data_IF_280450807354
#
_entry.id   IF_280450807354
#
_cell.length_a   1.000
_cell.length_b   1.000
_cell.length_c   1.000
_cell.angle_alpha   90.00
_cell.angle_beta   90.00
_cell.angle_gamma   90.00
#
_symmetry.space_group_name_H-M   'P 1'
#
loop_
_entity.id
_entity.type
_entity.pdbx_description
1 polymer ?
#
# COMPACT_ATOMS: atom_id res chain seq x y z
N UNK A 1 64.10 -11.56 19.17
CA UNK A 1 64.43 -12.39 17.74
C UNK A 1 63.06 -12.92 17.68
N UNK A 2 62.37 -12.15 16.35
CA UNK A 2 60.58 -12.89 15.85
C UNK A 2 59.34 -13.44 16.91
N UNK A 3 58.70 -12.94 16.77
CA UNK A 3 57.29 -13.21 16.21
C UNK A 3 56.31 -14.05 17.22
N UNK A 4 55.66 -12.99 17.56
CA UNK A 4 54.41 -13.66 18.47
C UNK A 4 53.06 -13.83 17.69
N UNK A 5 52.53 -15.29 17.09
CA UNK A 5 51.57 -15.43 16.12
C UNK A 5 49.75 -15.23 17.10
N UNK A 6 49.40 -14.57 16.09
CA UNK A 6 47.82 -14.56 16.46
C UNK A 6 47.13 -15.83 16.82
N UNK A 7 46.03 -15.75 17.90
CA UNK A 7 45.29 -16.17 17.90
C UNK A 7 43.07 -15.96 17.29
N UNK A 8 42.98 -16.06 17.12
CA UNK A 8 41.62 -15.68 16.77
C UNK A 8 40.59 -15.89 17.89
N UNK A 9 39.46 -15.19 18.17
CA UNK A 9 38.64 -15.40 19.26
C UNK A 9 37.29 -15.95 18.64
N UNK A 10 36.96 -17.28 18.93
CA UNK A 10 36.00 -18.28 18.16
C UNK A 10 34.44 -17.74 19.06
N UNK A 11 33.77 -16.73 18.28
CA UNK A 11 32.17 -16.55 18.93
C UNK A 11 31.67 -18.11 18.29
N UNK A 12 31.09 -18.26 19.19
CA UNK A 12 30.18 -20.07 19.15
C UNK A 12 28.95 -19.76 18.82
N UNK A 13 28.35 -19.71 17.40
CA UNK A 13 27.21 -20.14 16.51
C UNK A 13 26.51 -21.42 17.28
N UNK A 14 25.91 -21.23 18.12
CA UNK A 14 24.54 -22.13 18.93
C UNK A 14 23.61 -22.43 17.91
N UNK A 15 23.73 -22.87 17.16
CA UNK A 15 22.67 -23.64 16.37
C UNK A 15 21.65 -24.83 16.96
N UNK A 16 20.48 -24.18 17.41
CA UNK A 16 19.72 -24.98 18.05
C UNK A 16 18.70 -25.59 17.01
N UNK A 17 19.62 -26.96 15.96
CA UNK A 17 18.47 -28.05 15.90
C UNK A 17 17.12 -28.50 16.43
N UNK A 18 15.97 -27.91 16.35
CA UNK A 18 14.68 -28.66 16.17
C UNK A 18 14.31 -29.67 15.57
N UNK A 19 14.49 -30.84 15.91
CA UNK A 19 13.61 -31.71 15.20
C UNK A 19 11.68 -31.13 14.89
N UNK A 20 11.42 -31.09 13.68
CA UNK A 20 10.35 -30.75 13.30
C UNK A 20 10.02 -32.48 13.19
N UNK A 21 9.24 -32.67 13.78
CA UNK A 21 8.16 -34.29 13.75
C UNK A 21 7.17 -33.69 12.04
N UNK A 22 7.71 -34.58 11.14
CA UNK A 22 7.35 -34.26 9.93
C UNK A 22 5.69 -35.18 10.38
N UNK A 23 4.89 -34.20 10.62
CA UNK A 23 3.34 -35.26 10.61
C UNK A 23 2.70 -35.42 9.54
N UNK A 24 3.01 -36.73 8.76
CA UNK A 24 2.46 -36.99 7.55
C UNK A 24 0.99 -36.76 7.14
N UNK A 25 -0.16 -35.27 6.88
CA UNK A 25 -1.24 -35.32 6.75
C UNK A 25 -1.46 -36.71 5.61
N UNK A 26 -2.65 -37.28 6.06
CA UNK A 26 -3.57 -37.77 4.64
C UNK A 26 -3.89 -36.51 4.03
N UNK A 27 -3.48 -36.32 2.55
CA UNK A 27 -4.31 -35.59 1.38
C UNK A 27 -5.61 -35.62 1.42
N UNK A 28 -6.74 -35.19 1.77
CA UNK A 28 -8.03 -35.15 1.67
C UNK A 28 -8.22 -34.77 -0.04
N UNK A 29 -8.97 -34.86 -0.15
CA UNK A 29 -9.44 -34.33 -1.86
C UNK A 29 -9.72 -33.15 -1.62
N UNK A 30 -9.42 -32.08 -2.52
CA UNK A 30 -9.44 -30.71 -2.49
C UNK A 30 -11.36 -30.37 -2.40
N UNK A 31 -11.59 -29.57 -2.32
CA UNK A 31 -13.55 -29.54 -2.53
C UNK A 31 -13.54 -27.91 -2.81
N UNK A 32 -14.34 -27.51 -3.61
CA UNK A 32 -15.07 -26.00 -3.74
C UNK A 32 -13.90 -24.66 -3.09
N UNK A 33 -14.17 -25.00 -1.52
CA UNK A 33 -13.93 -24.78 -0.57
C UNK A 33 -12.38 -24.10 -0.56
N UNK A 34 -11.22 -25.21 -0.77
CA UNK A 34 -10.06 -25.39 -0.86
C UNK A 34 -9.89 -24.73 -2.11
N UNK A 35 -10.19 -24.80 -3.55
CA UNK A 35 -9.84 -24.49 -4.32
C UNK A 35 -10.16 -23.04 -5.07
N UNK A 36 -11.18 -22.21 -4.54
CA UNK A 36 -11.49 -20.95 -3.97
C UNK A 36 -10.50 -20.45 -2.99
N UNK A 37 -9.98 -20.68 -2.08
CA UNK A 37 -8.92 -19.81 -0.97
C UNK A 37 -7.64 -19.78 -1.56
N UNK A 38 -7.54 -21.07 -2.38
CA UNK A 38 -6.47 -20.85 -3.37
C UNK A 38 -6.21 -19.74 -4.43
N UNK A 39 -6.97 -19.73 -5.45
CA UNK A 39 -7.36 -18.36 -6.34
C UNK A 39 -6.94 -17.28 -6.02
N UNK A 40 -7.89 -17.14 -4.58
CA UNK A 40 -7.55 -15.83 -4.01
C UNK A 40 -6.49 -15.41 -3.00
N UNK A 41 -6.09 -16.37 -2.66
CA UNK A 41 -4.61 -16.41 -2.02
C UNK A 41 -3.28 -15.57 -2.89
N UNK A 42 -3.63 -16.61 -4.05
CA UNK A 42 -2.91 -16.18 -4.97
C UNK A 42 -2.55 -14.38 -5.48
N UNK A 43 -3.92 -14.12 -5.65
CA UNK A 43 -3.75 -12.37 -6.38
C UNK A 43 -3.45 -11.91 -5.69
N UNK A 44 -2.70 -11.60 -3.97
CA UNK A 44 -2.52 -10.97 -3.13
C UNK A 44 -1.49 -10.38 -3.20
N UNK A 45 -0.34 -11.43 -4.53
CA UNK A 45 1.00 -10.87 -4.26
C UNK A 45 2.34 -10.11 -4.90
N UNK A 46 1.36 -9.04 -5.29
CA UNK A 46 2.08 -7.65 -5.73
C UNK A 46 2.91 -6.82 -4.76
N UNK A 47 4.09 -6.54 -5.33
CA UNK A 47 5.13 -6.11 -4.51
C UNK A 47 5.08 -4.40 -4.67
N UNK A 48 4.50 -3.33 -4.01
CA UNK A 48 4.12 -2.03 -4.30
C UNK A 48 5.63 -1.55 -4.71
N UNK A 49 5.42 -1.04 -6.05
CA UNK A 49 7.41 -0.07 -6.28
C UNK A 49 6.91 1.20 -5.73
N UNK A 50 7.95 2.00 -5.57
CA UNK A 50 7.98 3.25 -4.51
C UNK A 50 7.58 4.31 -5.74
N UNK A 51 6.75 4.95 -5.26
CA UNK A 51 6.41 6.48 -6.13
C UNK A 51 7.86 7.23 -6.34
N UNK A 52 7.99 7.55 -7.51
CA UNK A 52 9.45 8.64 -7.42
C UNK A 52 9.00 9.71 -6.83
N UNK A 53 10.37 10.16 -6.48
CA UNK A 53 10.38 11.66 -5.65
C UNK A 53 9.63 12.59 -6.73
N UNK A 54 9.08 13.54 -6.46
CA UNK A 54 8.92 14.67 -7.34
C UNK A 54 10.35 15.55 -7.77
N UNK A 55 10.48 15.89 -9.07
CA UNK A 55 11.67 16.02 -9.25
C UNK A 55 11.23 17.71 -9.23
N UNK A 56 11.48 18.37 -7.79
CA UNK A 56 12.06 19.67 -7.41
C UNK A 56 12.64 20.26 -8.07
N UNK A 57 13.20 20.64 -9.11
CA UNK A 57 13.99 21.83 -10.11
C UNK A 57 14.38 22.88 -9.30
N UNK A 58 15.72 22.70 -8.50
CA UNK A 58 16.26 23.47 -7.88
C UNK A 58 16.46 24.76 -8.56
N UNK A 59 15.82 25.88 -8.66
CA UNK A 59 15.78 27.42 -9.78
C UNK A 59 17.69 27.49 -9.54
N UNK A 60 17.75 27.74 -10.78
CA UNK A 60 19.31 28.12 -10.97
C UNK A 60 19.64 29.38 -10.12
N UNK A 61 20.71 28.68 -9.02
CA UNK A 61 21.52 29.96 -8.21
C UNK A 61 22.37 30.61 -9.16
N UNK A 62 22.33 30.95 -9.59
CA UNK A 62 24.00 32.38 -10.08
C UNK A 62 24.80 32.41 -9.27
N UNK A 63 25.89 32.04 -9.52
CA UNK A 63 26.87 32.71 -8.29
C UNK A 63 27.58 33.43 -8.71
N UNK A 64 27.35 35.02 -8.02
CA UNK A 64 28.19 36.18 -8.33
C UNK A 64 29.19 36.21 -7.99
N UNK A 65 30.20 36.55 -8.54
CA UNK A 65 31.98 36.87 -7.85
C UNK A 65 32.12 37.47 -6.59
N UNK A 66 32.90 36.84 -6.07
CA UNK A 66 33.00 37.34 -4.35
C UNK A 66 33.92 38.67 -4.09
N UNK A 67 32.40 39.37 -3.74
CA UNK A 67 32.41 40.81 -2.78
C UNK A 67 33.10 40.63 -1.60
N UNK A 68 32.83 41.60 -0.95
CA UNK A 68 33.14 42.02 0.94
C UNK A 68 32.79 41.24 1.82
N UNK A 69 33.17 40.89 2.47
CA UNK A 69 33.00 39.42 3.32
C UNK A 69 32.34 40.45 5.12
N UNK A 70 31.67 39.51 5.13
CA UNK A 70 30.77 40.06 6.90
C UNK A 70 31.28 39.36 7.56
N UNK A 71 31.54 39.57 8.71
CA UNK A 71 31.94 38.22 9.91
C UNK A 71 30.15 38.58 10.34
N UNK A 72 29.50 37.34 10.69
CA UNK A 72 28.39 37.06 11.15
C UNK A 72 28.45 36.38 12.61
N UNK A 73 27.67 37.13 13.23
CA UNK A 73 27.55 36.76 14.73
C UNK A 73 26.51 35.83 15.32
N UNK A 74 25.01 36.82 15.01
CA UNK A 74 24.25 35.46 15.13
C UNK A 74 22.78 35.86 13.75
N UNK A 75 22.06 35.14 13.61
CA UNK A 75 20.93 35.63 12.96
C UNK A 75 20.05 35.72 14.03
N UNK A 76 19.05 36.41 13.42
CA UNK A 76 17.30 37.16 14.21
C UNK A 76 16.58 36.80 12.55
N UNK A 77 15.70 36.10 13.57
CA UNK A 77 14.59 35.32 12.12
C UNK A 77 13.17 36.16 12.52
N UNK A 78 12.33 36.92 11.84
CA UNK A 78 11.16 37.45 12.01
C UNK A 78 10.52 36.22 11.05
N UNK A 79 8.86 36.48 11.34
CA UNK A 79 7.83 35.65 10.92
C UNK A 79 7.81 34.18 10.93
N UNK A 80 8.70 33.57 11.68
CA UNK A 80 8.27 32.57 12.34
C UNK A 80 7.66 32.20 13.41
N UNK A 81 6.45 31.35 13.27
CA UNK A 81 5.30 31.10 14.08
C UNK A 81 5.48 29.25 13.91
N UNK A 82 5.50 29.02 12.71
CA UNK A 82 5.40 27.53 13.03
C UNK A 82 6.82 26.48 13.67
N UNK A 83 8.00 27.56 13.63
CA UNK A 83 9.19 26.83 13.96
C UNK A 83 10.10 27.58 14.93
N UNK A 84 10.13 27.10 16.26
CA UNK A 84 11.25 28.30 16.68
C UNK A 84 12.49 28.84 16.56
N UNK A 85 12.68 29.96 16.75
CA UNK A 85 13.67 30.74 16.57
C UNK A 85 15.56 29.77 16.95
N UNK A 86 15.17 28.73 17.94
CA UNK A 86 16.63 27.69 18.43
C UNK A 86 16.38 26.81 17.23
N UNK A 87 15.64 25.69 16.94
CA UNK A 87 15.74 25.52 16.00
C UNK A 87 16.56 25.94 14.22
N UNK A 88 15.93 26.88 14.39
CA UNK A 88 16.18 27.81 12.94
C UNK A 88 17.74 28.10 13.26
N UNK A 89 18.24 28.71 14.50
CA UNK A 89 19.70 29.01 14.67
C UNK A 89 20.69 27.68 14.51
N UNK A 90 19.87 26.03 14.56
CA UNK A 90 20.76 25.04 14.49
C UNK A 90 21.15 24.68 12.84
N UNK A 91 20.00 25.40 12.00
CA UNK A 91 19.88 25.37 10.71
C UNK A 91 20.91 26.51 10.28
N UNK A 92 21.66 27.16 10.42
CA UNK A 92 22.09 28.58 10.24
C UNK A 92 23.66 28.39 11.25
N UNK A 93 23.75 27.55 11.99
CA UNK A 93 25.09 27.75 12.36
C UNK A 93 26.52 27.01 11.44
N UNK A 94 26.26 27.10 10.80
CA UNK A 94 27.77 26.83 9.79
C UNK A 94 28.22 28.38 9.03
N UNK A 95 27.15 29.12 9.27
CA UNK A 95 27.35 30.70 8.82
C UNK A 95 27.69 31.63 10.07
N UNK A 96 27.78 31.21 10.93
CA UNK A 96 28.21 32.17 12.19
C UNK A 96 29.85 31.84 12.20
N UNK A 97 30.23 32.90 13.06
CA UNK A 97 31.59 33.17 13.69
C UNK A 97 32.70 32.95 12.84
N UNK A 98 32.75 33.34 11.04
CA UNK A 98 32.99 33.44 10.09
C UNK A 98 32.97 34.24 9.72
N UNK A 99 34.24 34.61 8.36
CA UNK A 99 33.51 35.06 7.44
C UNK A 99 33.18 35.16 6.23
N UNK A 100 31.57 35.57 5.84
CA UNK A 100 30.79 35.15 4.63
C UNK A 100 30.57 35.91 3.84
N UNK A 101 30.78 36.03 2.39
CA UNK A 101 30.60 36.73 1.24
C UNK A 101 29.00 36.89 0.89
N UNK A 102 28.74 37.85 0.39
CA UNK A 102 27.02 37.80 0.19
C UNK A 102 26.47 36.87 -0.47
N UNK A 103 27.22 36.01 -1.81
CA UNK A 103 26.75 34.59 -2.29
C UNK A 103 26.78 33.61 -0.98
N UNK A 104 27.77 33.49 0.10
CA UNK A 104 27.11 32.67 0.87
C UNK A 104 26.13 33.07 2.08
N UNK A 105 26.15 34.25 2.37
CA UNK A 105 24.99 35.16 2.84
C UNK A 105 23.66 34.10 2.70
N UNK A 106 23.06 34.53 1.15
CA UNK A 106 21.93 34.56 0.64
C UNK A 106 22.33 32.91 0.55
N UNK A 107 22.48 31.54 1.09
CA UNK A 107 22.43 30.57 1.01
C UNK A 107 22.09 29.80 2.67
N UNK A 108 21.86 30.93 3.77
CA UNK A 108 21.50 30.92 4.79
C UNK A 108 19.84 31.00 4.98
N UNK A 109 19.23 31.94 4.22
CA UNK A 109 17.63 31.69 4.17
C UNK A 109 17.37 30.48 3.34
N UNK A 110 17.97 29.72 2.28
CA UNK A 110 17.59 28.42 1.34
C UNK A 110 18.15 27.46 3.11
N UNK A 111 18.72 27.24 3.94
CA UNK A 111 19.34 26.24 5.04
C UNK A 111 17.75 26.40 6.11
N UNK A 112 17.51 27.93 6.24
CA UNK A 112 15.91 28.32 6.80
C UNK A 112 15.00 27.35 6.18
N UNK A 113 14.78 27.65 5.02
CA UNK A 113 13.23 26.83 4.27
C UNK A 113 13.56 25.40 3.97
N UNK A 114 14.69 24.87 4.02
CA UNK A 114 15.02 23.16 4.11
C UNK A 114 15.08 22.65 5.41
N UNK A 115 15.10 23.59 6.34
CA UNK A 115 14.44 23.18 7.55
C UNK A 115 13.05 23.00 7.75
N UNK A 116 12.61 24.14 7.58
CA UNK A 116 11.20 24.29 7.31
C UNK A 116 10.35 22.97 6.67
N UNK A 117 11.53 22.77 5.58
CA UNK A 117 10.70 21.78 4.23
C UNK A 117 11.20 20.47 5.21
N UNK A 118 12.22 20.18 6.43
CA UNK A 118 12.28 18.80 6.61
C UNK A 118 11.17 18.65 7.71
N UNK A 119 10.69 19.44 8.53
CA UNK A 119 9.53 19.68 9.45
C UNK A 119 8.42 19.63 8.34
N UNK A 120 8.16 19.56 7.27
CA UNK A 120 6.48 19.34 6.49
C UNK A 120 5.93 20.55 6.01
N UNK A 121 6.98 21.74 6.10
CA UNK A 121 6.18 23.26 6.15
C UNK A 121 6.89 23.76 5.01
N UNK A 122 6.04 24.53 3.84
CA UNK A 122 6.51 25.59 2.77
C UNK A 122 6.63 26.51 3.58
N UNK A 123 8.02 27.49 3.18
CA UNK A 123 8.04 28.91 3.07
C UNK A 123 8.71 29.53 2.24
N UNK A 124 8.87 30.74 2.38
CA UNK A 124 10.00 31.92 1.67
C UNK A 124 10.66 32.27 2.64
N UNK A 125 12.00 32.04 2.66
CA UNK A 125 13.07 32.97 3.34
C UNK A 125 14.13 33.48 2.37
N UNK A 126 14.06 35.04 2.70
CA UNK A 126 14.94 36.03 2.49
C UNK A 126 15.38 36.96 3.83
N UNK A 127 16.22 37.24 2.49
CA UNK A 127 17.14 38.61 3.84
C UNK A 127 17.04 39.75 2.99
N UNK A 128 16.02 40.54 3.41
CA UNK A 128 15.52 41.79 3.41
C UNK A 128 16.70 43.06 3.29
N UNK A 129 16.66 44.21 2.49
CA UNK A 129 17.80 44.83 2.64
C UNK A 129 17.74 45.68 4.29
N UNK A 130 19.34 45.51 5.08
CA UNK A 130 19.30 46.05 6.39
C UNK A 130 20.79 46.43 6.01
N UNK A 131 21.11 46.80 7.59
CA UNK A 131 22.48 47.36 7.67
C UNK A 131 22.53 46.25 8.61
N UNK A 132 23.86 45.51 8.54
CA UNK A 132 24.71 44.48 9.52
C UNK A 132 25.32 44.84 10.04
N UNK A 133 25.15 45.77 11.37
CA UNK A 133 25.62 45.80 12.28
C UNK A 133 25.67 44.93 14.00
N UNK A 134 27.10 45.14 13.98
CA UNK A 134 27.38 44.05 15.11
C UNK A 134 27.28 42.62 14.85
N UNK A 135 27.84 42.55 13.31
CA UNK A 135 27.32 41.01 12.93
C UNK A 135 25.74 40.52 12.64
N UNK A 136 25.03 41.07 13.20
CA UNK A 136 23.72 40.45 13.35
C UNK A 136 22.92 40.71 12.03
N UNK A 137 22.58 39.30 11.41
CA UNK A 137 21.58 39.27 10.16
C UNK A 137 20.28 38.73 10.35
N UNK A 138 19.48 39.58 9.98
CA UNK A 138 17.79 38.89 9.73
C UNK A 138 17.56 38.67 8.66
N UNK A 139 16.77 37.50 8.83
CA UNK A 139 16.32 36.79 7.95
C UNK A 139 14.78 36.93 8.13
N UNK A 140 13.95 37.18 7.04
CA UNK A 140 12.67 37.18 7.09
C UNK A 140 11.86 35.92 6.51
N UNK A 141 10.86 35.47 6.82
CA UNK A 141 10.55 34.71 6.73
C UNK A 141 9.28 34.46 6.85
N UNK A 142 8.43 33.86 5.48
CA UNK A 142 7.44 34.30 5.14
C UNK A 142 6.50 32.36 4.74
N UNK A 143 5.64 32.30 5.86
CA UNK A 143 5.08 31.21 5.71
C UNK A 143 3.56 30.98 5.11
N UNK A 144 4.02 30.25 3.99
CA UNK A 144 3.06 30.27 2.82
C UNK A 144 1.79 29.57 3.36
N UNK A 145 0.65 30.01 2.83
CA UNK A 145 -0.65 29.54 3.25
C UNK A 145 -1.10 29.14 1.94
N UNK A 146 -1.71 28.46 2.30
CA UNK A 146 -2.81 27.76 0.70
C UNK A 146 -3.62 28.22 0.21
N UNK A 147 -3.53 28.49 -1.10
CA UNK A 147 -4.62 29.69 -1.58
C UNK A 147 -5.35 28.89 -2.17
N UNK A 148 -5.73 28.00 -3.39
CA UNK A 148 -6.45 27.07 -4.03
C UNK A 148 -5.98 25.76 -4.79
N UNK A 149 -6.53 24.79 -5.12
CA UNK A 149 -5.50 23.87 -6.49
C UNK A 149 -6.78 24.41 -7.26
N UNK A 150 -5.49 24.59 -8.64
CA UNK A 150 -6.72 24.81 -9.74
C UNK A 150 -5.97 24.01 -10.74
N UNK A 151 -6.58 23.96 -12.13
CA UNK A 151 -6.17 23.10 -12.87
C UNK A 151 -5.23 23.70 -13.84
N UNK A 152 -4.17 22.76 -14.27
CA UNK A 152 -3.17 23.22 -15.42
C UNK A 152 -3.34 22.19 -16.56
N UNK A 153 -3.97 23.16 -17.65
CA UNK A 153 -4.57 22.53 -18.75
C UNK A 153 -5.70 22.57 -19.37
N UNK A 154 -6.28 20.90 -19.81
CA UNK A 154 -7.60 21.25 -20.35
C UNK A 154 -8.13 20.23 -19.57
N UNK A 155 -9.85 20.51 -19.41
CA UNK A 155 -10.78 19.85 -18.53
C UNK A 155 -10.60 18.00 -18.47
N UNK A 156 -10.08 17.70 -17.48
CA UNK A 156 -10.00 15.98 -17.55
C UNK A 156 -11.60 15.76 -17.68
N UNK A 157 -11.61 14.30 -18.94
CA UNK A 157 -12.73 13.69 -19.52
C UNK A 157 -13.05 12.47 -18.51
N UNK A 158 -12.22 11.57 -18.05
CA UNK A 158 -12.79 10.60 -16.85
C UNK A 158 -12.87 11.13 -15.65
N UNK A 159 -12.16 12.36 -15.04
CA UNK A 159 -12.86 12.35 -13.41
C UNK A 159 -13.08 14.18 -13.72
N UNK A 160 -14.25 14.33 -13.08
CA UNK A 160 -14.18 16.20 -12.99
C UNK A 160 -13.37 16.68 -12.07
N UNK A 161 -12.59 17.93 -12.21
CA UNK A 161 -11.63 18.69 -11.56
C UNK A 161 -12.05 19.11 -10.38
N UNK A 162 -13.91 19.69 -10.62
CA UNK A 162 -14.26 19.72 -9.16
C UNK A 162 -14.32 18.63 -7.83
N UNK A 163 -14.25 17.56 -8.45
CA UNK A 163 -13.71 16.31 -7.20
C UNK A 163 -12.31 16.06 -7.14
N UNK A 164 -11.39 16.20 -8.15
CA UNK A 164 -10.01 16.47 -7.57
C UNK A 164 -9.75 17.41 -6.66
N UNK A 165 -10.12 18.51 -7.03
CA UNK A 165 -10.09 19.87 -6.58
C UNK A 165 -10.26 19.77 -4.14
N UNK A 166 -11.79 18.89 -4.31
CA UNK A 166 -12.19 18.67 -3.47
C UNK A 166 -11.48 17.93 -2.48
N UNK A 167 -10.68 16.95 -3.00
CA UNK A 167 -9.92 15.69 -2.46
C UNK A 167 -8.93 16.68 -2.35
N UNK A 168 -8.26 17.71 -2.92
CA UNK A 168 -7.04 19.11 -2.34
C UNK A 168 -7.42 19.45 -1.16
N UNK A 169 -8.95 20.16 -1.37
CA UNK A 169 -9.42 20.68 0.03
C UNK A 169 -9.53 19.99 0.92
N UNK A 170 -9.89 18.88 0.88
CA UNK A 170 -9.91 17.99 2.26
C UNK A 170 -8.90 17.82 3.21
N UNK A 171 -7.82 17.67 2.48
CA UNK A 171 -5.90 17.26 2.95
C UNK A 171 -5.76 19.03 3.85
N UNK A 172 -5.72 19.59 2.74
CA UNK A 172 -5.24 20.83 2.59
C UNK A 172 -6.01 22.33 2.64
N UNK A 173 -6.67 22.82 3.88
CA UNK A 173 -7.67 23.92 3.83
C UNK A 173 -7.21 25.17 3.57
N UNK A 174 -8.08 25.62 2.63
CA UNK A 174 -7.76 27.10 1.98
C UNK A 174 -7.44 28.22 3.62
N UNK A 175 -6.36 28.96 2.97
CA UNK A 175 -5.63 29.80 4.19
C UNK A 175 -5.49 29.19 5.51
N UNK A 176 -5.22 27.73 5.54
CA UNK A 176 -4.20 26.69 6.32
C UNK A 176 -2.48 27.37 5.76
N UNK A 177 -1.74 27.09 7.05
CA UNK A 177 -0.28 26.95 6.46
C UNK A 177 -0.08 25.62 5.73
N UNK A 178 0.67 26.24 4.69
CA UNK A 178 0.64 24.98 3.41
C UNK A 178 1.59 24.16 4.23
N UNK A 179 0.95 22.77 4.02
CA UNK A 179 1.90 21.40 4.50
C UNK A 179 2.11 20.63 3.66
N UNK A 180 3.61 20.26 2.76
CA UNK A 180 3.82 18.98 2.16
C UNK A 180 2.95 17.84 2.03
N UNK A 181 3.03 17.39 3.39
CA UNK A 181 2.40 15.83 3.42
C UNK A 181 1.08 16.21 3.30
N UNK A 182 0.05 17.30 3.78
CA UNK A 182 -1.19 17.21 3.14
C UNK A 182 -1.19 17.40 1.38
N UNK A 183 -0.63 18.24 1.11
CA UNK A 183 -0.55 18.01 -0.53
C UNK A 183 -0.09 16.45 -1.50
N UNK A 184 1.06 15.60 -0.53
CA UNK A 184 1.15 15.25 -0.92
C UNK A 184 0.66 13.78 -0.62
N UNK A 185 -0.32 13.82 0.54
CA UNK A 185 -1.70 12.67 0.49
C UNK A 185 -2.85 13.39 -0.59
N UNK A 186 -3.11 14.65 -0.72
CA UNK A 186 -4.07 14.30 -1.96
C UNK A 186 -3.87 14.39 -3.13
N UNK A 187 -2.44 14.64 -3.49
CA UNK A 187 -1.90 14.27 -5.04
C UNK A 187 -2.21 12.62 -5.09
N UNK A 188 -1.67 11.68 -3.63
CA UNK A 188 -1.27 10.41 -3.97
C UNK A 188 -3.20 9.67 -3.59
N UNK A 189 -3.89 10.48 -2.99
CA UNK A 189 -5.34 9.68 -3.40
C UNK A 189 -6.13 10.20 -5.19
N UNK A 190 -5.49 11.03 -5.10
CA UNK A 190 -6.31 11.42 -6.63
C UNK A 190 -5.63 10.40 -7.50
N UNK A 191 -4.19 9.87 -7.29
CA UNK A 191 -3.58 9.14 -8.45
C UNK A 191 -3.99 7.39 -7.65
N UNK A 192 -4.79 7.23 -6.67
CA UNK A 192 -5.46 6.17 -6.54
C UNK A 192 -7.22 5.88 -7.11
N UNK A 193 -7.58 7.21 -7.71
CA UNK A 193 -8.41 6.66 -8.55
C UNK A 193 -8.44 6.23 -10.22
N UNK A 194 -8.94 5.48 -10.71
CA UNK A 194 -8.97 4.63 -11.30
C UNK A 194 -9.32 5.70 -12.82
N UNK A 195 -8.12 6.05 -13.97
CA UNK A 195 -8.75 6.55 -15.05
C UNK A 195 -8.23 7.58 -15.36
N UNK A 196 -7.56 8.35 -14.39
CA UNK A 196 -6.44 9.41 -13.93
C UNK A 196 -5.23 9.24 -13.61
N UNK A 197 -3.98 10.35 -13.71
CA UNK A 197 -2.89 10.47 -13.14
C UNK A 197 -2.81 11.66 -12.94
N UNK A 198 -2.40 12.17 -11.28
CA UNK A 198 -1.92 13.77 -11.49
C UNK A 198 -0.83 14.36 -10.75
N UNK A 199 -0.44 15.22 -10.98
CA UNK A 199 0.84 16.08 -10.78
C UNK A 199 0.21 17.43 -10.11
N UNK A 200 1.60 17.65 -9.21
CA UNK A 200 1.00 19.48 -8.75
C UNK A 200 2.42 19.73 -8.92
N UNK A 201 2.06 21.47 -9.07
CA UNK A 201 3.27 22.38 -8.78
C UNK A 201 2.93 23.41 -8.39
N UNK A 202 3.65 23.96 -7.29
CA UNK A 202 3.41 25.15 -6.65
C UNK A 202 3.53 26.46 -7.31
N UNK A 203 2.64 27.29 -7.57
CA UNK A 203 2.24 28.31 -8.15
C UNK A 203 2.30 29.81 -6.83
N UNK A 204 2.72 30.82 -7.37
CA UNK A 204 1.79 32.16 -6.15
C UNK A 204 0.45 32.17 -6.68
N UNK A 205 -0.38 32.00 -5.48
CA UNK A 205 -1.43 32.06 -5.21
C UNK A 205 -1.94 33.99 -5.58
N UNK A 206 -3.35 34.10 -5.27
CA UNK A 206 -4.14 35.38 -5.43
C UNK A 206 -3.49 36.45 -4.51
N UNK A 207 -3.78 36.14 -3.46
CA UNK A 207 -3.05 37.26 -2.39
C UNK A 207 -1.77 36.73 -1.56
N UNK A 208 -1.25 37.53 -0.91
CA UNK A 208 -0.23 38.01 -0.14
C UNK A 208 -0.11 36.58 0.61
N UNK A 209 0.96 36.05 0.63
CA UNK A 209 1.50 34.75 1.32
C UNK A 209 0.66 33.51 0.98
N UNK A 210 0.13 33.67 -0.07
CA UNK A 210 -0.86 32.66 -1.13
C UNK A 210 -0.01 31.66 -1.42
N UNK A 211 0.21 30.31 -1.96
CA UNK A 211 0.29 29.55 -2.99
C UNK A 211 -0.67 28.78 -3.58
N UNK A 212 -0.87 28.17 -4.80
CA UNK A 212 -1.84 27.80 -4.99
C UNK A 212 -1.13 26.50 -5.52
N UNK A 213 -1.94 25.29 -5.91
CA UNK A 213 -1.43 24.13 -6.50
C UNK A 213 -2.17 23.97 -7.89
N UNK A 214 -1.19 23.58 -8.66
CA UNK A 214 -1.35 23.81 -10.10
C UNK A 214 -1.43 22.07 -10.21
N UNK A 215 -2.47 21.38 -10.51
CA UNK A 215 -3.15 20.43 -10.78
C UNK A 215 -2.44 20.05 -12.20
N UNK A 216 -1.66 19.03 -12.69
CA UNK A 216 -1.58 18.85 -14.03
C UNK A 216 -2.75 17.29 -13.71
N UNK A 217 -3.59 17.37 -14.90
CA UNK A 217 -3.98 16.04 -14.95
C UNK A 217 -4.54 15.41 -16.36
N UNK A 218 -3.58 14.10 -15.85
CA UNK A 218 -3.95 12.90 -17.33
C UNK A 218 -4.68 12.16 -17.43
N UNK A 219 -5.78 12.23 -18.16
CA UNK A 219 -6.85 11.21 -18.17
C UNK A 219 -6.14 9.59 -19.21
N UNK A 220 -6.07 9.07 -18.14
CA UNK A 220 -5.87 7.01 -18.82
C UNK A 220 -6.85 6.54 -19.28
N UNK A 221 -6.69 5.07 -19.91
CA UNK A 221 -7.47 4.39 -20.50
C UNK A 221 -8.95 3.67 -20.00
N UNK A 222 -10.02 3.94 -20.59
CA UNK A 222 -11.31 3.72 -19.93
C UNK A 222 -11.09 2.38 -19.99
N UNK A 223 -10.60 1.97 -21.01
CA UNK A 223 -10.68 0.06 -21.11
C UNK A 223 -9.07 -0.39 -20.56
N UNK A 224 -9.09 -1.14 -19.58
CA UNK A 224 -7.51 -1.52 -19.11
C UNK A 224 -7.75 -2.92 -19.06
N UNK A 225 -6.68 -4.26 -19.18
CA UNK A 225 -6.97 -5.53 -19.30
C UNK A 225 -5.43 -5.76 -19.55
N UNK A 226 -5.52 -7.50 -18.84
CA UNK A 226 -4.51 -8.06 -18.64
C UNK A 226 -5.20 -9.90 -19.07
N UNK A 227 -3.94 -10.70 -19.42
CA UNK A 227 -3.95 -11.85 -20.05
C UNK A 227 -2.64 -12.47 -19.04
N UNK A 228 -2.76 -13.56 -18.40
CA UNK A 228 -1.38 -14.59 -17.51
C UNK A 228 -1.91 -15.94 -18.19
N UNK A 229 -0.55 -16.25 -18.56
CA UNK A 229 -0.74 -17.49 -18.69
C UNK A 229 0.32 -18.39 -17.99
N UNK A 230 0.13 -19.08 -16.85
CA UNK A 230 0.86 -19.48 -16.57
C UNK A 230 0.83 -21.18 -16.11
N UNK A 231 1.56 -21.36 -15.26
CA UNK A 231 1.75 -23.14 -14.93
C UNK A 231 1.63 -23.02 -12.98
N UNK A 232 1.27 -22.36 -12.71
CA UNK A 232 1.15 -21.85 -10.87
C UNK A 232 -0.08 -22.65 -10.50
N UNK A 233 -1.09 -23.12 -11.42
CA UNK A 233 -2.34 -24.11 -11.16
C UNK A 233 -2.09 -25.31 -10.20
N UNK A 234 -3.25 -25.61 -9.53
CA UNK A 234 -3.09 -26.85 -8.88
C UNK A 234 -2.67 -28.20 -9.42
N UNK A 235 -2.04 -29.37 -9.55
CA UNK A 235 -2.11 -30.27 -10.06
C UNK A 235 -3.22 -31.36 -9.86
N UNK A 236 -4.90 -30.94 -9.13
CA UNK A 236 -5.42 -31.67 -8.55
C UNK A 236 -6.62 -31.07 -10.01
N UNK A 237 -6.72 -29.82 -10.22
CA UNK A 237 -7.24 -29.03 -11.04
C UNK A 237 -6.90 -28.52 -12.40
N UNK A 238 -5.74 -28.85 -12.83
CA UNK A 238 -4.80 -28.31 -13.86
C UNK A 238 -4.02 -27.25 -13.62
N UNK A 239 -2.42 -27.44 -13.81
CA UNK A 239 -1.26 -26.75 -13.49
C UNK A 239 -1.26 -25.43 -14.33
N UNK A 240 -1.58 -25.61 -15.79
CA UNK A 240 -1.93 -24.39 -16.60
C UNK A 240 -2.93 -23.94 -16.36
N UNK A 241 -2.98 -22.35 -16.48
CA UNK A 241 -4.33 -21.65 -16.10
C UNK A 241 -4.04 -20.82 -17.19
N UNK A 242 -5.09 -19.86 -17.45
CA UNK A 242 -5.42 -18.78 -18.55
C UNK A 242 -6.03 -18.13 -17.56
N UNK A 243 -5.68 -16.70 -17.46
CA UNK A 243 -6.73 -15.75 -16.21
C UNK A 243 -6.36 -14.03 -16.99
N UNK A 244 -7.81 -14.08 -17.93
CA UNK A 244 -8.20 -13.04 -18.69
C UNK A 244 -8.74 -11.63 -17.27
N UNK A 245 -8.02 -10.56 -17.39
CA UNK A 245 -8.77 -9.30 -16.23
C UNK A 245 -9.33 -8.34 -17.42
N UNK A 246 -10.59 -7.85 -17.49
CA UNK A 246 -10.86 -6.58 -17.70
C UNK A 246 -11.49 -5.46 -17.06
N UNK A 247 -10.88 -3.98 -17.46
CA UNK A 247 -11.40 -3.12 -16.29
C UNK A 247 -12.05 -1.95 -17.18
N UNK A 248 -13.20 -1.10 -16.59
CA UNK A 248 -13.76 -0.39 -16.92
C UNK A 248 -13.73 1.37 -16.07
N UNK A 249 -12.43 1.80 -16.45
CA UNK A 249 -12.13 3.24 -15.31
C UNK A 249 -12.99 4.27 -15.85
N UNK A 250 -13.25 4.71 -14.42
CA UNK A 250 -14.13 6.35 -14.29
C UNK A 250 -15.38 6.16 -15.34
N UNK A 251 -15.97 5.72 -15.90
CA UNK A 251 -17.10 5.48 -16.23
C UNK A 251 -17.93 6.49 -16.43
N UNK A 252 -18.63 6.80 -15.27
CA UNK A 252 -19.46 8.03 -14.91
C UNK A 252 -18.84 8.78 -14.21
N UNK A 253 -17.46 8.92 -14.33
CA UNK A 253 -16.29 9.84 -14.29
C UNK A 253 -16.22 10.67 -12.43
N UNK A 254 -16.67 8.97 -11.47
CA UNK A 254 -16.16 9.39 -9.80
C UNK A 254 -15.05 8.96 -9.79
N UNK A 255 -14.32 8.68 -10.47
CA UNK A 255 -13.17 7.43 -9.66
C UNK A 255 -13.67 6.09 -9.22
N UNK A 256 -14.71 5.48 -9.80
CA UNK A 256 -15.43 3.86 -9.85
C UNK A 256 -14.21 3.48 -10.89
N UNK A 257 -14.42 1.94 -10.35
CA UNK A 257 -14.18 0.64 -11.46
C UNK A 257 -15.08 -0.30 -11.54
N UNK A 258 -14.97 -0.90 -12.91
CA UNK A 258 -15.90 -1.91 -13.05
C UNK A 258 -15.11 -2.97 -13.25
N UNK A 259 -14.52 -4.42 -12.97
CA UNK A 259 -14.09 -4.85 -13.67
C UNK A 259 -14.66 -6.60 -13.85
N UNK A 260 -14.15 -7.33 -14.88
CA UNK A 260 -14.37 -8.78 -14.61
C UNK A 260 -13.36 -9.51 -14.93
N UNK A 261 -13.45 -10.51 -14.05
CA UNK A 261 -12.12 -11.41 -14.10
C UNK A 261 -12.51 -12.77 -14.35
N UNK A 262 -11.99 -13.50 -15.41
CA UNK A 262 -11.84 -14.93 -15.56
C UNK A 262 -10.71 -15.92 -15.50
N UNK A 263 -10.91 -17.03 -14.88
CA UNK A 263 -10.30 -18.15 -14.65
C UNK A 263 -10.37 -19.30 -15.02
N UNK A 264 -9.50 -19.97 -16.17
CA UNK A 264 -9.57 -21.00 -16.98
C UNK A 264 -8.56 -22.17 -16.40
N UNK A 265 -8.93 -23.30 -16.14
CA UNK A 265 -7.73 -24.85 -16.40
C UNK A 265 -8.61 -26.01 -16.58
N UNK A 266 -7.61 -26.79 -16.41
CA UNK A 266 -8.53 -27.94 -16.94
C UNK A 266 -9.15 -28.38 -16.53
N UNK A 267 -9.34 -28.53 -15.00
CA UNK A 267 -10.45 -28.58 -14.00
C UNK A 267 -11.07 -27.49 -13.24
N UNK A 268 -11.00 -26.34 -13.96
CA UNK A 268 -11.55 -24.98 -12.97
C UNK A 268 -11.70 -24.37 -14.03
N UNK A 269 -13.04 -23.66 -13.72
CA UNK A 269 -13.80 -22.76 -14.19
C UNK A 269 -14.20 -21.17 -13.52
N UNK A 270 -13.95 -20.06 -13.14
CA UNK A 270 -13.74 -18.99 -12.24
C UNK A 270 -14.05 -17.83 -12.83
N UNK A 271 -15.36 -17.09 -12.66
CA UNK A 271 -15.56 -15.63 -12.83
C UNK A 271 -15.93 -14.88 -11.48
N UNK A 272 -15.30 -13.51 -11.57
CA UNK A 272 -15.68 -12.34 -10.87
C UNK A 272 -16.22 -11.32 -11.17
N UNK A 273 -17.36 -10.68 -11.09
CA UNK A 273 -17.50 -8.97 -11.44
C UNK A 273 -17.40 -8.32 -10.39
N UNK A 274 -16.90 -7.00 -10.20
CA UNK A 274 -16.47 -6.24 -9.02
C UNK A 274 -17.01 -4.89 -9.59
N UNK A 275 -17.34 -4.43 -8.37
CA UNK A 275 -17.63 -2.34 -8.81
C UNK A 275 -16.88 -1.71 -7.74
N UNK A 276 -16.09 -0.85 -7.83
CA UNK A 276 -15.38 -0.35 -6.71
C UNK A 276 -14.85 1.15 -6.96
N UNK A 277 -16.13 1.87 -5.64
CA UNK A 277 -16.37 3.03 -5.74
C UNK A 277 -15.70 4.25 -4.71
N UNK A 278 -15.04 5.19 -4.94
CA UNK A 278 -14.44 6.52 -3.73
C UNK A 278 -15.98 7.05 -3.21
N UNK A 279 -15.87 7.22 -1.87
CA UNK A 279 -16.75 7.62 -1.00
C UNK A 279 -16.47 9.36 -0.45
N UNK A 280 -17.38 10.28 -0.44
CA UNK A 280 -16.91 11.44 -0.37
C UNK A 280 -14.97 12.07 -1.18
N UNK A 281 -14.23 12.22 -0.31
CA UNK A 281 -12.79 12.90 -0.61
C UNK A 281 -11.88 12.88 -0.02
N UNK A 282 -11.74 12.47 1.24
CA UNK A 282 -10.62 11.66 1.86
C UNK A 282 -10.13 10.40 1.54
N UNK A 283 -10.52 9.37 0.88
CA UNK A 283 -10.13 7.93 0.80
C UNK A 283 -10.34 7.20 0.87
N UNK A 284 -11.75 7.44 1.72
CA UNK A 284 -13.05 6.08 1.31
C UNK A 284 -13.23 5.51 0.58
N UNK A 285 -13.38 4.20 0.25
CA UNK A 285 -13.82 3.10 -1.02
C UNK A 285 -14.82 2.17 -0.34
N UNK A 286 -15.69 1.97 -1.26
CA UNK A 286 -16.65 0.93 -0.85
C UNK A 286 -16.86 -0.19 -2.44
N UNK A 287 -16.69 -1.08 -2.31
CA UNK A 287 -17.16 -2.09 -3.22
C UNK A 287 -17.63 -3.36 -2.88
N UNK A 288 -18.38 -3.69 -4.17
CA UNK A 288 -19.05 -4.81 -4.34
C UNK A 288 -18.65 -6.07 -5.29
N UNK A 289 -18.58 -6.91 -5.10
CA UNK A 289 -18.22 -8.59 -5.71
C UNK A 289 -19.39 -9.38 -5.52
N UNK A 290 -19.39 -10.32 -6.95
CA UNK A 290 -20.05 -11.48 -6.84
C UNK A 290 -19.24 -12.58 -7.58
N UNK A 291 -18.88 -13.80 -6.80
CA UNK A 291 -17.94 -14.96 -8.17
C UNK A 291 -18.32 -16.00 -7.94
N UNK A 292 -18.46 -16.56 -9.24
CA UNK A 292 -18.91 -18.41 -9.42
C UNK A 292 -17.41 -19.01 -9.88
N UNK A 293 -17.57 -20.40 -9.30
CA UNK A 293 -16.63 -21.04 -9.30
C UNK A 293 -17.32 -22.55 -9.68
N UNK A 294 -16.50 -22.82 -10.82
CA UNK A 294 -16.84 -24.79 -10.63
C UNK A 294 -15.41 -25.28 -10.94
N UNK A 295 -15.22 -26.47 -10.03
CA UNK A 295 -13.57 -27.42 -9.99
C UNK A 295 -14.62 -28.39 -10.47
N UNK A 296 -13.63 -29.37 -11.11
CA UNK A 296 -13.57 -30.96 -11.23
C UNK A 296 -11.73 -31.50 -10.89
N UNK A 297 -11.94 -32.67 -10.53
CA UNK A 297 -10.71 -33.15 -9.93
C UNK A 297 -10.08 -34.03 -10.91
N UNK A 298 -9.00 -33.60 -12.17
CA UNK A 298 -8.43 -34.08 -12.90
C UNK A 298 -7.27 -34.95 -13.04
N UNK A 299 -6.67 -35.19 -11.61
CA UNK A 299 -6.23 -36.04 -10.74
C UNK A 299 -6.11 -37.27 -11.07
N UNK A 300 -5.29 -38.46 -11.47
CA UNK A 300 -5.33 -40.01 -12.12
C UNK A 300 -6.10 -40.42 -10.66
N UNK A 301 -5.15 -40.08 -9.77
CA UNK A 301 -5.75 -41.10 -7.88
C UNK A 301 -7.46 -40.21 -7.96
N UNK A 302 -7.76 -39.44 -8.60
CA UNK A 302 -9.04 -39.23 -7.80
C UNK A 302 -10.04 -39.50 -9.48
N UNK A 303 -9.68 -40.00 -10.61
CA UNK A 303 -10.67 -40.37 -11.56
C UNK A 303 -11.60 -41.13 -10.81
N UNK A 304 -11.76 -42.35 -10.18
CA UNK A 304 -12.69 -42.93 -9.64
C UNK A 304 -13.72 -42.41 -9.18
N UNK A 305 -13.28 -41.23 -8.30
CA UNK A 305 -14.18 -40.79 -7.26
C UNK A 305 -15.14 -39.51 -7.98
N UNK A 306 -14.57 -39.12 -9.51
CA UNK A 306 -15.39 -37.87 -9.45
C UNK A 306 -16.21 -36.83 -9.07
N UNK A 307 -14.89 -36.21 -8.32
CA UNK A 307 -15.18 -35.36 -7.62
C UNK A 307 -15.30 -34.00 -8.43
N UNK A 308 -16.14 -33.32 -8.22
CA UNK A 308 -16.59 -31.99 -9.05
C UNK A 308 -17.69 -30.97 -7.49
N UNK A 309 -17.52 -29.93 -7.88
CA UNK A 309 -18.27 -29.01 -7.38
C UNK A 309 -18.19 -27.42 -8.08
N UNK A 310 -18.90 -27.02 -6.92
CA UNK A 310 -18.92 -25.22 -7.27
C UNK A 310 -19.25 -24.58 -5.95
N UNK A 311 -19.09 -22.74 -6.26
CA UNK A 311 -19.11 -21.73 -5.10
C UNK A 311 -19.56 -20.50 -5.76
N UNK A 312 -20.57 -20.39 -5.13
CA UNK A 312 -20.90 -19.30 -5.31
C UNK A 312 -20.92 -17.69 -4.52
N UNK A 313 -20.44 -16.74 -4.32
CA UNK A 313 -20.57 -15.95 -3.42
C UNK A 313 -20.41 -14.14 -3.56
N UNK A 314 -21.14 -13.68 -2.61
CA UNK A 314 -21.09 -12.01 -2.89
C UNK A 314 -20.43 -11.30 -1.96
N UNK A 315 -19.90 -10.36 -1.96
CA UNK A 315 -18.98 -10.31 -1.23
C UNK A 315 -18.95 -8.03 -1.31
N UNK A 316 -19.08 -7.98 -0.03
CA UNK A 316 -19.14 -6.14 0.45
C UNK A 316 -17.79 -5.95 0.90
N UNK A 317 -17.17 -4.71 0.78
CA UNK A 317 -16.14 -4.17 1.51
C UNK A 317 -16.23 -2.30 1.68
N UNK A 318 -15.14 -2.17 2.33
CA UNK A 318 -15.21 -0.63 2.53
C UNK A 318 -13.69 -0.40 3.23
N UNK A 319 -12.78 0.67 2.81
CA UNK A 319 -11.81 0.64 3.49
C UNK A 319 -11.17 2.11 3.04
N UNK A 320 -10.57 2.86 3.97
CA UNK A 320 -9.78 3.40 4.00
C UNK A 320 -8.31 3.65 4.08
N UNK A 321 -7.78 4.88 4.02
CA UNK A 321 -6.12 4.56 4.34
C UNK A 321 -5.71 5.47 5.04
N UNK A 322 -5.76 4.70 6.23
CA UNK A 322 -5.34 5.62 7.41
C UNK A 322 -3.55 5.95 7.19
N UNK A 323 -2.69 5.51 6.66
CA UNK A 323 -1.68 6.23 6.22
C UNK A 323 -1.26 6.48 4.77
N UNK A 324 -1.27 7.38 3.85
CA UNK A 324 -1.10 7.33 2.38
C UNK A 324 0.33 8.55 2.65
N UNK A 325 1.26 7.85 2.20
CA UNK A 325 2.45 8.51 1.94
C UNK A 325 2.98 7.84 0.98
N UNK A 326 4.21 8.90 0.35
CA UNK A 326 5.35 8.25 -0.78
C UNK A 326 6.30 6.74 0.02
N UNK A 327 6.48 7.11 0.88
CA UNK A 327 7.96 5.84 1.35
C UNK A 327 6.38 4.72 2.40
N UNK A 328 5.39 4.97 2.60
CA UNK A 328 4.82 4.32 3.73
C UNK A 328 3.13 4.72 3.44
N UNK A 329 2.25 3.43 3.58
CA UNK A 329 0.42 2.97 3.12
C UNK A 329 0.02 2.08 4.00
N UNK A 330 -0.90 2.38 4.71
CA UNK A 330 -1.65 1.58 5.61
C UNK A 330 -2.94 1.79 5.49
N UNK A 331 -3.83 0.73 5.10
CA UNK A 331 -5.15 0.44 4.46
C UNK A 331 -6.04 0.19 6.19
N UNK A 332 -7.15 0.40 6.15
CA UNK A 332 -7.89 -0.32 7.51
C UNK A 332 -8.85 -0.98 6.53
N UNK A 333 -9.80 -1.89 6.36
CA UNK A 333 -10.74 -2.17 5.21
C UNK A 333 -11.88 -3.32 6.48
N UNK A 334 -12.68 -3.09 6.54
CA UNK A 334 -13.84 -4.14 6.75
C UNK A 334 -15.03 -4.71 5.49
N UNK A 335 -14.84 -6.48 5.36
CA UNK A 335 -15.26 -6.79 4.60
C UNK A 335 -16.57 -7.90 4.87
N UNK A 336 -17.82 -8.10 4.56
CA UNK A 336 -18.62 -8.79 4.40
C UNK A 336 -18.53 -9.69 3.41
N UNK A 337 -18.94 -11.51 3.76
CA UNK A 337 -19.09 -11.91 2.42
C UNK A 337 -20.25 -13.20 2.62
N UNK A 338 -21.40 -13.27 1.81
CA UNK A 338 -22.23 -14.28 2.13
C UNK A 338 -21.24 -15.78 0.72
N UNK A 339 -21.42 -17.05 1.46
CA UNK A 339 -20.73 -17.94 0.31
C UNK A 339 -21.62 -19.11 0.23
N UNK A 340 -21.78 -19.56 -0.95
CA UNK A 340 -22.08 -21.09 -1.23
C UNK A 340 -21.63 -22.09 -1.42
N UNK A 341 -21.66 -23.27 -1.29
CA UNK A 341 -20.65 -24.68 -1.42
C UNK A 341 -21.39 -25.70 -1.68
N UNK A 342 -21.58 -25.97 -2.72
CA UNK A 342 -21.54 -27.90 -3.70
C UNK A 342 -20.75 -28.26 -3.58
N UNK A 343 -20.45 -29.60 -3.36
CA UNK A 343 -19.52 -30.61 -3.37
C UNK A 343 -20.11 -31.59 -3.84
N UNK A 344 -20.20 -32.25 -5.16
CA UNK A 344 -20.49 -33.97 -5.40
C UNK A 344 -19.31 -35.20 -5.35
N UNK A 345 -19.85 -36.40 -4.85
CA UNK A 345 -18.59 -37.63 -5.16
C UNK A 345 -19.59 -38.53 -5.76
N UNK A 346 -18.97 -39.58 -7.31
CA UNK A 346 -19.74 -40.30 -7.78
C UNK A 346 -21.14 -39.35 -8.52
N UNK A 347 -21.35 -38.28 -8.54
CA UNK A 347 -22.38 -37.56 -9.23
C UNK A 347 -23.54 -37.68 -7.71
N UNK A 348 -22.78 -37.77 -6.59
CA UNK A 348 -24.25 -37.55 -5.59
C UNK A 348 -23.28 -36.35 -4.49
N UNK A 349 -24.40 -35.13 -4.04
CA UNK A 349 -24.52 -34.40 -3.59
C UNK A 349 -23.05 -35.05 -1.87
N UNK A 350 -22.16 -34.92 -1.95
CA UNK A 350 -21.33 -35.52 -0.35
C UNK A 350 -21.17 -34.03 0.21
N UNK A 351 -21.56 -32.87 0.15
CA UNK A 351 -21.49 -31.88 1.07
C UNK A 351 -22.02 -30.53 0.26
N UNK A 352 -23.04 -29.56 1.02
CA UNK A 352 -23.59 -28.55 0.78
C UNK A 352 -23.65 -27.56 1.98
N UNK A 353 -23.00 -26.67 1.85
CA UNK A 353 -22.91 -25.32 2.74
C UNK A 353 -22.92 -23.86 2.36
N UNK A 354 -23.07 -23.14 3.79
CA UNK A 354 -23.28 -21.57 3.69
C UNK A 354 -22.45 -21.34 4.52
N UNK A 355 -21.70 -20.58 3.92
CA UNK A 355 -20.39 -19.07 5.05
C UNK A 355 -20.43 -17.78 5.42
N UNK A 356 -20.93 -17.37 6.21
CA UNK A 356 -20.85 -16.12 6.18
C UNK A 356 -19.93 -15.08 6.92
N UNK A 357 -19.14 -14.55 6.96
CA UNK A 357 -17.54 -13.78 7.02
C UNK A 357 -17.72 -12.51 7.14
N UNK A 358 -17.43 -12.08 8.52
CA UNK A 358 -17.55 -10.52 8.57
C UNK A 358 -15.86 -10.13 9.03
N UNK A 359 -14.87 -9.69 7.99
CA UNK A 359 -13.42 -9.84 8.18
C UNK A 359 -13.05 -7.92 8.58
N UNK A 360 -12.15 -8.04 9.33
CA UNK A 360 -11.51 -6.38 9.47
C UNK A 360 -10.28 -6.60 8.90
N UNK A 361 -9.83 -6.36 8.18
CA UNK A 361 -8.51 -6.32 7.26
C UNK A 361 -7.68 -4.80 7.44
N UNK A 362 -5.94 -5.12 8.44
CA UNK A 362 -5.13 -4.36 8.53
C UNK A 362 -3.68 -4.33 7.41
N UNK A 363 -3.70 -3.28 6.53
CA UNK A 363 -2.47 -3.86 5.57
C UNK A 363 -2.10 -2.46 5.19
N UNK A 364 -0.53 -3.03 5.29
CA UNK A 364 0.40 -1.85 5.02
C UNK A 364 1.84 -2.11 4.31
N UNK A 365 2.60 -1.31 3.89
CA UNK A 365 3.96 -1.13 3.35
C UNK A 365 4.66 -0.23 4.31
N UNK A 366 5.77 -0.29 4.20
CA UNK A 366 6.80 1.34 4.40
C UNK A 366 8.43 0.75 3.89
N UNK A 367 8.64 1.70 3.44
CA UNK A 367 10.22 2.02 2.62
C UNK A 367 10.80 2.23 3.80
N UNK A 368 12.17 2.65 3.89
CA UNK A 368 12.93 2.78 4.88
C UNK A 368 14.82 2.74 4.18
N UNK A 369 15.37 3.68 4.85
CA UNK A 369 16.82 3.78 4.56
C UNK A 369 18.06 2.79 4.82
N UNK A 370 17.12 2.45 6.24
CA UNK A 370 18.33 1.10 6.95
C UNK A 370 19.03 0.17 6.37
N UNK A 371 20.42 0.67 6.63
CA UNK A 371 21.17 -0.63 6.17
C UNK A 371 21.57 -1.14 4.37
N UNK A 372 21.20 0.80 4.05
CA UNK A 372 21.24 0.60 2.82
C UNK A 372 19.74 0.57 2.10
N UNK A 373 19.03 0.27 2.46
CA UNK A 373 17.31 0.73 2.30
C UNK A 373 16.78 -0.82 1.92
N UNK A 374 15.17 -0.62 2.18
CA UNK A 374 14.50 -1.85 1.63
C UNK A 374 13.28 -1.43 1.97
N UNK A 375 12.38 -2.32 2.22
CA UNK A 375 11.06 -2.33 2.51
C UNK A 375 10.04 -3.36 3.22
N UNK A 376 9.37 -3.27 3.76
CA UNK A 376 8.45 -3.96 4.49
C UNK A 376 7.04 -4.05 4.12
N UNK A 377 6.40 -5.02 4.58
CA UNK A 377 4.80 -5.72 4.34
C UNK A 377 4.21 -6.16 5.58
N UNK A 378 3.49 -5.82 5.92
CA UNK A 378 2.21 -6.19 6.87
C UNK A 378 1.18 -6.28 6.31
N UNK A 379 0.30 -7.38 6.78
CA UNK A 379 -0.83 -7.61 7.12
C UNK A 379 -1.88 -8.25 8.32
N UNK A 380 -2.27 -7.96 8.37
CA UNK A 380 -3.82 -8.40 10.20
C UNK A 380 -5.03 -8.27 9.59
N UNK A 381 -5.62 -10.03 9.61
CA UNK A 381 -6.96 -9.95 8.84
C UNK A 381 -7.74 -10.78 10.51
N UNK A 382 -8.78 -10.46 10.99
CA UNK A 382 -9.55 -10.90 11.99
C UNK A 382 -11.30 -11.10 11.41
N UNK A 383 -10.90 -12.53 11.12
CA UNK A 383 -12.56 -12.40 10.51
C UNK A 383 -13.80 -13.43 11.88
N UNK A 384 -14.57 -13.31 11.51
CA UNK A 384 -15.33 -13.97 12.57
C UNK A 384 -16.47 -14.54 11.45
N UNK A 385 -16.83 -15.56 11.68
CA UNK A 385 -17.97 -15.99 10.95
C UNK A 385 -18.46 -17.46 11.05
N UNK A 386 -20.05 -17.78 10.45
CA UNK A 386 -20.97 -18.78 10.83
C UNK A 386 -20.63 -19.60 9.48
N UNK A 387 -20.49 -21.12 9.62
CA UNK A 387 -21.11 -21.86 9.29
C UNK A 387 -22.24 -22.62 9.20
N UNK A 388 -23.01 -22.70 7.97
CA UNK A 388 -24.33 -23.55 8.25
C UNK A 388 -24.29 -24.81 7.32
N UNK A 389 -24.43 -25.94 8.04
CA UNK A 389 -24.44 -26.94 7.13
C UNK A 389 -25.99 -27.68 6.93
N UNK A 390 -26.89 -27.25 7.46
CA UNK A 390 -28.36 -27.16 7.85
C UNK A 390 -28.59 -28.40 6.52
N UNK A 391 -28.85 -29.72 6.51
CA UNK A 391 -29.88 -30.27 5.69
C UNK A 391 -28.31 -30.89 4.66
N UNK A 392 -27.17 -30.75 4.66
CA UNK A 392 -25.87 -31.29 3.87
C UNK A 392 -25.69 -32.81 4.43
N UNK A 393 -25.31 -34.01 3.91
CA UNK A 393 -25.44 -35.00 3.39
C UNK A 393 -24.75 -35.41 4.68
N UNK A 394 -23.66 -34.68 4.86
CA UNK A 394 -22.23 -34.79 5.85
C UNK A 394 -22.88 -34.19 7.22
N UNK A 395 -23.64 -33.86 7.53
CA UNK A 395 -24.11 -32.73 8.96
C UNK A 395 -23.59 -33.78 10.17
N UNK A 396 -24.20 -34.92 10.30
CA UNK A 396 -24.06 -35.37 11.35
C UNK A 396 -22.82 -36.32 11.57
N UNK A 397 -21.73 -36.34 10.68
CA UNK A 397 -20.70 -36.67 10.69
C UNK A 397 -19.91 -35.85 11.25
N UNK A 398 -19.64 -34.42 10.61
CA UNK A 398 -19.14 -33.34 11.12
C UNK A 398 -19.58 -32.76 12.81
N UNK A 399 -20.59 -32.81 13.51
CA UNK A 399 -21.11 -32.84 14.35
C UNK A 399 -20.76 -33.79 15.37
N UNK A 400 -20.31 -34.86 14.89
CA UNK A 400 -19.56 -36.39 15.71
C UNK A 400 -18.03 -35.73 15.83
N UNK A 401 -17.38 -35.13 14.59
CA UNK A 401 -15.98 -35.24 14.07
C UNK A 401 -15.61 -33.46 14.49
N UNK A 402 -15.59 -33.34 13.57
CA UNK A 402 -15.13 -31.63 13.09
C UNK A 402 -15.65 -30.42 14.04
N UNK A 403 -16.85 -30.37 14.46
CA UNK A 403 -17.68 -29.95 15.04
C UNK A 403 -17.49 -28.15 14.49
N UNK A 404 -17.37 -28.43 13.23
CA UNK A 404 -17.11 -27.18 12.55
C UNK A 404 -17.99 -26.20 12.01
N UNK A 405 -19.28 -26.47 12.20
CA UNK A 405 -20.72 -26.29 12.42
C UNK A 405 -20.87 -25.02 13.31
N UNK A 406 -21.79 -24.04 12.74
CA UNK A 406 -21.67 -22.98 13.64
C UNK A 406 -20.86 -21.49 13.20
N UNK A 407 -20.36 -21.34 14.59
CA UNK A 407 -19.49 -19.78 15.21
C UNK A 407 -18.17 -20.07 14.85
N UNK A 408 -17.40 -19.30 13.95
CA UNK A 408 -15.82 -19.33 14.23
C UNK A 408 -15.02 -17.82 14.45
N UNK A 409 -13.85 -17.82 14.85
CA UNK A 409 -12.95 -16.82 14.73
C UNK A 409 -12.19 -17.30 14.25
N UNK A 410 -11.18 -16.40 13.38
CA UNK A 410 -10.01 -16.71 13.19
C UNK A 410 -8.68 -15.05 12.80
N UNK A 411 -7.73 -15.42 12.92
CA UNK A 411 -6.54 -14.54 12.54
C UNK A 411 -5.52 -14.98 11.61
N UNK A 412 -5.30 -14.24 10.82
CA UNK A 412 -4.36 -14.49 9.34
C UNK A 412 -3.20 -12.87 9.28
N UNK A 413 -2.52 -13.74 9.41
CA UNK A 413 -1.28 -12.53 9.42
C UNK A 413 -0.06 -13.06 8.74
N UNK A 414 0.22 -11.80 7.91
CA UNK A 414 1.83 -11.86 7.18
C UNK A 414 2.62 -10.41 7.00
N UNK A 415 3.67 -11.21 7.39
CA UNK A 415 4.80 -10.22 7.68
C UNK A 415 5.79 -10.74 6.60
N UNK A 416 6.74 -9.32 5.80
CA UNK A 416 7.75 -9.38 4.79
C UNK A 416 8.51 -8.33 5.03
N UNK A 417 10.16 -8.70 4.88
CA UNK A 417 10.75 -7.73 4.30
C UNK A 417 12.39 -8.11 3.53
N UNK A 418 11.74 -6.89 2.35
CA UNK A 418 12.95 -6.91 1.38
C UNK A 418 14.24 -6.09 1.62
N UNK A 419 15.53 -6.82 2.39
CA UNK A 419 17.00 -5.88 2.46
C UNK A 419 17.39 -5.13 1.34
N UNK A 420 18.00 -4.14 0.70
CA UNK A 420 18.92 -3.93 -0.09
C UNK A 420 20.15 -4.51 0.95
N UNK A 421 20.99 -5.87 -0.10
CA UNK A 421 22.32 -5.41 0.92
C UNK A 421 23.39 -4.84 -0.16
N UNK A 422 23.45 -4.81 -1.30
CA UNK A 422 24.28 -4.08 -2.54
C UNK A 422 23.52 -3.36 -3.86
N UNK A 423 23.98 -2.85 -3.99
CA UNK A 423 23.61 -2.62 -5.71
C UNK A 423 23.17 -3.53 -6.47
N UNK A 424 23.18 -4.37 -6.37
CA UNK A 424 22.80 -5.79 -7.33
C UNK A 424 22.37 -6.70 -6.43
N UNK A 425 22.44 -6.66 -5.06
CA UNK A 425 21.74 -7.99 -4.53
C UNK A 425 21.00 -7.33 -3.17
N UNK A 426 19.59 -8.38 -3.20
CA UNK A 426 18.61 -8.15 -2.55
C UNK A 426 18.37 -9.51 -1.41
N UNK A 427 18.27 -9.39 -0.60
CA UNK A 427 17.70 -10.41 0.63
C UNK A 427 15.70 -10.76 0.82
N UNK A 428 15.07 -11.59 0.67
CA UNK A 428 13.78 -10.73 1.23
C UNK A 428 13.63 -12.46 2.10
N UNK A 429 12.72 -12.37 3.17
CA UNK A 429 12.28 -13.14 4.16
C UNK A 429 10.93 -12.35 4.04
N UNK A 430 9.79 -13.61 4.35
CA UNK A 430 8.20 -13.70 4.98
C UNK A 430 7.97 -14.72 5.68
N UNK A 431 6.88 -14.42 7.05
CA UNK A 431 6.66 -15.34 7.40
C UNK A 431 4.86 -14.85 7.39
N UNK A 432 3.96 -15.64 7.00
CA UNK A 432 2.27 -16.84 7.34
C UNK A 432 1.92 -17.03 8.53
N UNK A 433 1.00 -16.76 8.41
CA UNK A 433 0.40 -17.85 9.61
C UNK A 433 -1.40 -17.35 9.53
N UNK A 434 -2.19 -18.99 10.67
CA UNK A 434 -3.45 -18.16 11.29
C UNK A 434 -3.25 -18.98 12.33
N UNK A 435 -4.25 -18.60 12.88
CA UNK A 435 -4.77 -19.00 14.11
C UNK A 435 -6.43 -18.74 14.48
N UNK A 436 -6.60 -20.04 15.41
CA UNK A 436 -8.18 -20.12 15.08
C UNK A 436 -9.03 -20.50 16.23
N UNK A 437 -9.66 -20.17 16.85
CA UNK A 437 -10.70 -20.53 18.16
C UNK A 437 -11.39 -21.27 18.09
N UNK A 438 -11.55 -22.49 16.71
CA UNK A 438 -12.15 -24.08 16.60
C UNK A 438 -11.55 -24.34 15.55
N UNK A 439 -12.06 -25.59 15.20
CA UNK A 439 -12.01 -26.23 13.96
C UNK A 439 -12.65 -25.52 12.50
N UNK A 440 -12.12 -25.33 11.35
CA UNK A 440 -12.49 -24.64 10.49
C UNK A 440 -13.06 -25.30 9.42
N UNK A 441 -13.85 -25.40 8.50
CA UNK A 441 -14.48 -25.13 7.20
C UNK A 441 -13.22 -25.28 6.69
N UNK A 442 -13.00 -26.35 5.34
CA UNK A 442 -12.05 -26.09 4.60
C UNK A 442 -11.77 -24.89 3.56
N UNK A 443 -12.75 -24.00 3.20
CA UNK A 443 -12.94 -23.12 3.05
C UNK A 443 -12.19 -21.91 3.40
N UNK A 444 -12.01 -22.06 4.95
CA UNK A 444 -11.73 -21.10 5.96
C UNK A 444 -10.39 -21.28 6.29
N UNK A 445 -9.35 -22.69 6.08
CA UNK A 445 -8.14 -22.89 6.39
C UNK A 445 -7.52 -22.48 5.74
N UNK A 446 -6.14 -22.29 6.33
CA UNK A 446 -4.79 -22.03 5.99
C UNK A 446 -4.14 -22.87 4.69
N UNK A 447 -3.68 -22.09 3.82
CA UNK A 447 -3.65 -22.97 2.47
C UNK A 447 -2.00 -23.52 3.05
N UNK A 448 -1.15 -24.21 2.65
CA UNK A 448 0.46 -24.51 2.91
C UNK A 448 1.13 -24.31 1.48
N UNK A 449 0.27 -25.28 0.57
CA UNK A 449 1.18 -25.31 -0.70
C UNK A 449 1.41 -24.55 -1.70
N UNK A 450 2.13 -24.76 -2.79
CA UNK A 450 2.27 -23.93 -4.08
C UNK A 450 3.46 -22.80 -3.92
N UNK A 451 3.36 -22.23 -5.37
CA UNK A 451 4.33 -20.95 -5.58
C UNK A 451 3.93 -19.71 -4.44
N UNK A 452 3.16 -19.24 -4.16
CA UNK A 452 2.35 -18.30 -3.04
C UNK A 452 2.90 -18.51 -1.48
N UNK A 453 3.08 -19.96 -1.16
CA UNK A 453 3.43 -20.35 0.13
C UNK A 453 4.74 -21.44 0.43
N UNK A 454 4.66 -22.75 0.42
CA UNK A 454 5.77 -23.65 0.40
C UNK A 454 5.82 -24.28 -1.08
N UNK A 455 6.67 -23.70 -1.39
CA UNK A 455 7.46 -24.29 -3.00
C UNK A 455 7.81 -25.60 -2.99
#
# INVERSE_FOLDING_TARGET
>A
MAKKIRRLGLLHLVLLMQMSTIVVHAQVAPDAGTVRQEIETKRETEIPIEPPPPTAQALPVETPPSGPTVTVSSFEFSGNVLMDSQKLAVATAGFVARPVDFSELQKAPIAVADAYRQEGWIVQAFLPLQEINNGVVKIQIVEALFGVARLEGNQPRRITFERLSRMIDAQQRRGASLAVGALDRGLLLINDLPGVTATGNLSPGKDERETDLLLKVQDDRLLSGEVIIDNAGSRFTGEERFIGTVSLNSPFRFGEQLSATLLYSEGTEYAQLAANMPIGSDGWRVGLNVSHLGYELVAPEFDALNAKGSSTAFGTNASYPLIRARAASLNVSVSYENSRFENEANDITSTRYKVDTLATNLNGYAFDDWGGGGFSRAALAITYGTVDLTGSPNELAVAATTKADGGFGKANYFVSRQQRVTEIFSAYAAVSGQLAGGNLESSEKFYLGGASAIR
#
